data_IF_838528786985
#
_entry.id   IF_838528786985
#
_cell.length_a   1.000
_cell.length_b   1.000
_cell.length_c   1.000
_cell.angle_alpha   90.00
_cell.angle_beta   90.00
_cell.angle_gamma   90.00
#
_symmetry.space_group_name_H-M   'P 1'
#
loop_
_entity.id
_entity.type
_entity.pdbx_description
1 polymer ?
#
# COMPACT_ATOMS: atom_id res chain seq x y z
N UNK A 1 -13.16 -4.07 23.41
CA UNK A 1 -12.79 -4.93 22.54
C UNK A 1 -12.35 -4.61 21.33
N UNK A 2 -11.00 -5.06 21.11
CA UNK A 2 -10.26 -4.53 20.15
C UNK A 2 -10.82 -5.92 19.12
N UNK A 3 -10.58 -5.38 17.77
CA UNK A 3 -11.29 -5.97 16.36
C UNK A 3 -9.94 -6.46 16.07
N UNK A 4 -10.50 -7.50 14.94
CA UNK A 4 -9.18 -7.91 13.68
C UNK A 4 -9.07 -7.02 12.76
N UNK A 5 -9.76 -6.24 12.66
CA UNK A 5 -9.14 -4.90 11.43
C UNK A 5 -8.05 -3.92 12.32
N UNK A 6 -8.20 -4.12 13.60
CA UNK A 6 -7.79 -3.09 14.87
C UNK A 6 -6.32 -3.73 14.84
N UNK A 7 -6.08 -4.65 15.18
CA UNK A 7 -4.69 -5.59 14.78
C UNK A 7 -4.18 -5.93 13.38
N UNK A 8 -4.73 -6.11 12.50
CA UNK A 8 -3.98 -5.58 11.17
C UNK A 8 -3.58 -4.35 10.88
N UNK A 9 -4.15 -3.07 11.14
CA UNK A 9 -4.17 -2.27 10.82
C UNK A 9 -2.91 -1.29 11.64
N UNK A 10 -2.88 -2.23 13.10
CA UNK A 10 -1.86 -1.69 14.30
C UNK A 10 -2.55 -0.54 14.64
N UNK A 11 -3.78 -0.59 14.86
CA UNK A 11 -4.47 0.49 15.86
C UNK A 11 -4.62 -0.06 17.30
N UNK A 12 -3.49 1.06 17.97
CA UNK A 12 -3.78 1.05 19.46
C UNK A 12 -5.29 1.11 20.36
N UNK A 13 -5.98 0.54 20.62
CA UNK A 13 -7.69 1.42 21.33
C UNK A 13 -7.36 1.79 22.74
N UNK A 14 -6.24 1.33 23.05
CA UNK A 14 -6.18 1.89 24.71
C UNK A 14 -4.60 2.83 24.88
N UNK A 15 -4.54 4.27 24.89
CA UNK A 15 -3.92 4.85 25.00
C UNK A 15 -3.48 5.70 26.46
N UNK A 16 -4.45 5.31 27.06
CA UNK A 16 -4.55 5.69 28.72
C UNK A 16 -3.89 4.47 29.51
N UNK A 17 -2.36 5.17 29.88
CA UNK A 17 -1.79 4.84 31.13
C UNK A 17 -2.45 5.01 31.97
N UNK A 18 -2.66 4.51 32.87
CA UNK A 18 -3.65 4.69 34.38
C UNK A 18 -2.26 5.02 35.16
N UNK A 19 -2.77 6.67 35.03
CA UNK A 19 -1.62 7.93 36.14
C UNK A 19 -2.34 7.36 37.54
N UNK A 20 -1.76 5.94 38.01
CA UNK A 20 -1.53 5.82 39.71
C UNK A 20 -0.34 5.43 40.07
N UNK A 21 0.26 5.52 39.40
CA UNK A 21 1.85 4.92 40.41
C UNK A 21 2.50 5.99 40.59
N UNK A 22 2.50 6.36 41.48
CA UNK A 22 3.42 6.94 42.65
C UNK A 22 4.85 8.15 41.91
N UNK A 23 3.98 9.48 42.15
CA UNK A 23 5.31 10.27 42.47
C UNK A 23 6.41 10.40 43.64
N UNK A 24 7.72 9.88 43.26
CA UNK A 24 9.04 10.28 43.97
C UNK A 24 9.77 10.30 43.01
N UNK A 25 10.10 12.26 43.23
CA UNK A 25 10.79 12.64 42.81
C UNK A 25 12.35 12.58 43.36
N UNK A 26 13.60 12.00 42.45
CA UNK A 26 14.96 12.33 43.19
C UNK A 26 15.96 12.71 41.65
N UNK A 27 16.72 13.46 42.41
CA UNK A 27 18.07 14.58 41.46
C UNK A 27 18.87 13.15 40.69
N UNK A 28 19.57 13.57 40.05
CA UNK A 28 20.62 14.53 40.51
C UNK A 28 21.47 14.70 39.01
N UNK A 29 21.82 16.02 38.51
CA UNK A 29 22.08 16.62 37.42
C UNK A 29 23.34 16.00 37.15
N UNK A 30 23.89 15.03 36.25
CA UNK A 30 25.10 14.65 36.02
C UNK A 30 25.53 15.25 34.22
N UNK A 31 26.41 16.23 34.13
CA UNK A 31 27.12 16.99 33.41
C UNK A 31 28.25 15.90 32.29
N UNK A 32 27.72 15.98 31.63
CA UNK A 32 29.02 15.45 30.58
C UNK A 32 28.55 14.25 29.20
N UNK A 33 27.73 14.18 28.75
CA UNK A 33 27.22 13.79 27.31
C UNK A 33 27.45 14.66 26.49
N UNK A 34 27.61 15.06 25.49
CA UNK A 34 27.30 15.44 24.24
C UNK A 34 26.36 15.25 23.54
N UNK A 35 25.18 15.74 24.57
CA UNK A 35 23.95 15.28 23.34
C UNK A 35 23.55 16.05 22.57
N UNK A 36 24.10 15.37 21.27
CA UNK A 36 23.37 15.33 20.00
C UNK A 36 22.30 14.60 19.82
N UNK A 37 21.01 15.27 19.78
CA UNK A 37 20.01 14.34 20.11
C UNK A 37 19.48 13.67 18.75
N UNK A 38 20.69 13.01 17.87
CA UNK A 38 20.93 12.27 16.40
C UNK A 38 21.52 11.10 16.71
N UNK A 39 20.63 10.29 17.16
CA UNK A 39 21.15 9.05 16.59
C UNK A 39 21.96 8.78 15.67
N UNK A 40 23.04 8.32 15.11
CA UNK A 40 23.87 8.63 13.85
C UNK A 40 23.36 7.38 13.24
N UNK A 41 22.65 6.82 13.38
CA UNK A 41 22.18 5.56 12.80
C UNK A 41 20.82 5.99 12.55
N UNK A 42 20.38 7.00 12.77
CA UNK A 42 18.80 7.53 11.80
C UNK A 42 19.25 8.65 10.33
N UNK A 43 20.53 8.51 9.89
CA UNK A 43 21.23 9.64 8.89
C UNK A 43 20.36 8.55 7.73
N UNK A 44 20.12 7.44 7.81
CA UNK A 44 19.84 6.65 6.46
C UNK A 44 17.93 7.07 6.11
N UNK A 45 17.67 8.24 6.59
CA UNK A 45 16.66 8.46 5.86
C UNK A 45 16.85 9.09 4.78
N UNK A 46 16.42 8.24 3.38
CA UNK A 46 16.54 8.85 1.87
C UNK A 46 16.09 10.23 2.13
N UNK A 47 17.17 10.91 2.09
CA UNK A 47 16.78 12.21 2.01
C UNK A 47 16.77 12.67 0.35
N UNK A 48 15.71 12.55 -0.30
CA UNK A 48 15.57 13.21 -1.72
C UNK A 48 15.93 14.72 -1.52
N UNK A 49 17.66 14.83 -2.34
CA UNK A 49 17.56 16.20 -2.23
C UNK A 49 17.35 17.13 -3.83
N UNK A 50 16.79 18.04 -4.03
CA UNK A 50 16.69 18.70 -5.24
C UNK A 50 17.80 18.98 -5.64
N UNK A 51 17.57 18.66 -7.71
CA UNK A 51 18.83 19.12 -8.41
C UNK A 51 19.60 20.87 -7.74
N UNK A 52 19.02 21.60 -6.94
CA UNK A 52 18.96 22.63 -6.25
C UNK A 52 19.89 22.41 -4.77
N UNK A 53 19.61 21.41 -3.55
CA UNK A 53 20.27 20.88 -2.51
C UNK A 53 19.41 20.99 -1.69
N UNK A 54 18.11 21.53 -1.83
CA UNK A 54 17.43 22.36 -1.13
C UNK A 54 16.32 20.69 -0.66
N UNK A 55 16.23 19.91 1.22
CA UNK A 55 15.52 19.13 1.55
C UNK A 55 14.41 19.57 0.97
N UNK A 56 13.53 18.84 0.06
CA UNK A 56 12.28 18.58 -0.51
C UNK A 56 11.39 17.62 0.44
N UNK A 57 11.40 17.42 1.86
CA UNK A 57 10.53 16.51 2.69
C UNK A 57 10.23 17.55 3.78
N UNK A 58 10.68 18.46 3.91
CA UNK A 58 10.11 19.72 4.81
C UNK A 58 9.83 20.92 4.24
N UNK A 59 8.63 21.86 4.97
CA UNK A 59 8.26 22.83 4.88
C UNK A 59 6.95 22.52 3.23
N UNK A 60 6.92 24.06 2.97
CA UNK A 60 5.47 23.75 1.95
C UNK A 60 6.08 23.41 0.52
N UNK A 61 7.36 23.13 0.67
CA UNK A 61 8.27 22.52 -0.74
C UNK A 61 8.06 20.55 -0.39
N UNK A 62 8.13 20.66 0.39
CA UNK A 62 7.47 19.24 0.81
C UNK A 62 6.47 18.68 0.66
N UNK A 63 5.42 19.56 1.22
CA UNK A 63 3.61 19.16 1.04
C UNK A 63 3.47 19.51 -0.28
N UNK A 64 4.15 20.29 -1.39
CA UNK A 64 3.81 19.70 -2.77
C UNK A 64 4.44 18.56 -3.33
N UNK A 65 5.51 18.24 -2.56
CA UNK A 65 5.94 17.15 -3.47
C UNK A 65 5.41 15.67 -3.31
N UNK A 66 4.60 15.98 -1.78
CA UNK A 66 3.52 14.89 -1.30
C UNK A 66 2.63 14.75 -2.15
N UNK A 67 2.02 15.87 -2.37
CA UNK A 67 0.92 15.52 -3.08
C UNK A 67 1.25 15.25 -4.82
N UNK A 68 2.02 15.91 -5.41
CA UNK A 68 2.72 15.24 -6.97
C UNK A 68 2.95 13.99 -6.61
N UNK A 69 3.32 13.22 -5.50
CA UNK A 69 3.71 11.83 -5.76
C UNK A 69 2.67 11.10 -5.06
N UNK A 70 1.89 11.45 -4.21
CA UNK A 70 0.08 10.72 -4.07
C UNK A 70 -0.56 10.61 -5.43
N UNK A 71 -0.62 11.66 -6.10
CA UNK A 71 -1.20 12.26 -7.13
C UNK A 71 -1.27 11.01 -8.15
N UNK A 72 0.70 10.80 -8.26
CA UNK A 72 1.16 9.92 -9.72
C UNK A 72 0.65 8.42 -8.78
N UNK A 73 0.89 8.03 -6.98
CA UNK A 73 0.52 6.64 -7.05
C UNK A 73 -0.84 6.22 -6.72
N UNK A 74 -1.87 7.35 -6.92
CA UNK A 74 -2.91 7.45 -7.01
C UNK A 74 -3.81 7.12 -8.42
N UNK A 75 -3.09 7.58 -9.50
CA UNK A 75 -3.04 7.31 -10.98
C UNK A 75 -2.61 5.73 -11.35
N UNK A 76 -1.38 5.18 -10.56
CA UNK A 76 -1.30 4.25 -10.97
C UNK A 76 -1.51 2.37 -9.95
N UNK A 77 -2.45 2.87 -9.03
CA UNK A 77 -3.20 2.18 -8.27
C UNK A 77 -4.38 1.48 -8.97
N UNK A 78 -4.61 3.03 -8.89
CA UNK A 78 -6.16 3.27 -10.53
C UNK A 78 -5.98 2.06 -11.47
N UNK A 79 -4.64 1.59 -12.19
CA UNK A 79 -4.26 1.34 -12.98
C UNK A 79 -4.41 -0.27 -12.80
N UNK A 80 -4.01 -0.39 -11.88
CA UNK A 80 -3.26 -1.90 -11.44
C UNK A 80 -4.68 -2.59 -11.12
N UNK A 81 -5.53 -1.95 -10.39
CA UNK A 81 -6.64 -2.51 -9.92
C UNK A 81 -7.55 -2.76 -10.74
N UNK A 82 -7.42 -1.77 -11.81
CA UNK A 82 -8.08 -2.13 -12.97
C UNK A 82 -7.81 -3.57 -14.02
N UNK A 83 -6.84 -3.37 -13.72
CA UNK A 83 -5.90 -4.90 -14.72
C UNK A 83 -6.06 -5.82 -13.75
N UNK A 84 -5.92 -6.00 -12.54
CA UNK A 84 -6.29 -7.47 -11.68
C UNK A 84 -7.76 -7.27 -11.48
N UNK A 85 -8.75 -6.54 -11.93
CA UNK A 85 -10.22 -6.98 -11.60
C UNK A 85 -10.33 -7.43 -13.61
N UNK A 86 -9.71 -7.03 -14.39
CA UNK A 86 -10.26 -7.52 -15.63
C UNK A 86 -9.40 -9.34 -15.49
N UNK A 87 -7.82 -9.44 -14.85
CA UNK A 87 -7.69 -10.60 -14.37
C UNK A 87 -8.48 -11.37 -13.75
N UNK A 88 -9.13 -11.14 -12.81
CA UNK A 88 -10.39 -11.49 -11.86
C UNK A 88 -11.00 -12.02 -12.77
N UNK A 89 -11.77 -11.43 -13.49
CA UNK A 89 -12.83 -11.44 -14.70
C UNK A 89 -12.55 -12.76 -15.46
N UNK A 90 -11.50 -12.38 -16.18
CA UNK A 90 -11.16 -13.62 -17.21
C UNK A 90 -10.97 -15.18 -16.58
N UNK A 91 -10.33 -14.97 -15.22
CA UNK A 91 -10.27 -16.27 -14.74
C UNK A 91 -11.74 -17.07 -13.58
N UNK A 92 -12.81 -15.91 -13.53
CA UNK A 92 -13.87 -16.08 -13.01
C UNK A 92 -14.83 -16.50 -14.06
N UNK A 93 -14.98 -16.12 -15.36
CA UNK A 93 -15.61 -16.44 -16.25
C UNK A 93 -15.29 -17.67 -17.17
N UNK A 94 -14.23 -17.90 -17.09
CA UNK A 94 -13.51 -19.36 -17.43
C UNK A 94 -13.69 -20.38 -16.83
N UNK A 95 -14.37 -19.93 -15.60
CA UNK A 95 -14.65 -21.34 -14.59
C UNK A 95 -16.33 -21.11 -14.22
N UNK A 96 -16.92 -20.36 -15.20
CA UNK A 96 -18.78 -20.11 -14.98
C UNK A 96 -18.75 -19.72 -16.46
N UNK A 97 -18.65 -20.29 -16.96
CA UNK A 97 -19.21 -20.78 -18.72
C UNK A 97 -20.81 -21.02 -17.85
N UNK A 98 -21.89 -20.08 -19.06
CA UNK A 98 -23.34 -20.65 -19.38
C UNK A 98 -23.35 -21.97 -19.86
N UNK A 99 -24.55 -22.75 -19.89
CA UNK A 99 -24.80 -23.83 -20.73
C UNK A 99 -24.86 -23.27 -22.11
N UNK A 100 -25.65 -22.02 -22.21
CA UNK A 100 -25.47 -21.45 -23.43
C UNK A 100 -24.58 -21.15 -24.25
N UNK A 101 -23.40 -20.73 -23.43
CA UNK A 101 -22.15 -20.25 -24.00
C UNK A 101 -21.10 -21.65 -24.70
N UNK A 102 -21.68 -22.97 -23.85
CA UNK A 102 -20.81 -24.00 -24.19
C UNK A 102 -21.70 -24.10 -25.55
N UNK A 103 -23.00 -24.11 -25.72
CA UNK A 103 -23.59 -24.73 -26.66
C UNK A 103 -23.17 -23.86 -27.91
N UNK A 104 -23.11 -23.07 -28.11
CA UNK A 104 -22.43 -21.67 -28.86
C UNK A 104 -20.89 -22.13 -29.23
N UNK A 105 -19.89 -22.57 -28.11
CA UNK A 105 -18.90 -23.03 -28.31
C UNK A 105 -18.42 -24.20 -29.09
N UNK A 106 -19.40 -24.83 -28.63
CA UNK A 106 -19.75 -26.49 -29.50
C UNK A 106 -20.13 -26.67 -30.74
N UNK A 107 -20.86 -25.67 -30.92
CA UNK A 107 -21.51 -25.38 -32.57
C UNK A 107 -20.12 -24.83 -33.61
N UNK A 108 -19.47 -23.87 -33.23
CA UNK A 108 -18.58 -23.33 -33.29
C UNK A 108 -17.47 -24.21 -33.68
N UNK A 109 -16.84 -24.63 -32.92
CA UNK A 109 -16.16 -25.59 -33.18
C UNK A 109 -16.31 -26.94 -34.12
N UNK A 110 -17.93 -27.48 -34.20
CA UNK A 110 -18.20 -28.57 -35.11
C UNK A 110 -18.12 -28.00 -36.32
N UNK A 111 -18.79 -26.35 -36.67
CA UNK A 111 -18.23 -25.70 -38.19
C UNK A 111 -16.75 -25.72 -38.43
N UNK A 112 -15.96 -25.14 -37.30
CA UNK A 112 -14.58 -25.35 -37.69
C UNK A 112 -14.25 -26.58 -38.49
N UNK A 113 -14.16 -28.00 -37.62
CA UNK A 113 -13.99 -29.15 -38.02
C UNK A 113 -14.52 -29.23 -39.20
N UNK A 114 -15.65 -29.34 -39.78
CA UNK A 114 -16.43 -29.67 -41.08
C UNK A 114 -15.70 -28.71 -42.03
N UNK A 115 -15.44 -27.25 -41.80
CA UNK A 115 -14.56 -26.67 -42.88
C UNK A 115 -13.30 -27.11 -42.93
N UNK A 116 -12.72 -27.63 -42.05
CA UNK A 116 -11.30 -28.41 -41.92
C UNK A 116 -11.57 -30.13 -43.04
N UNK A 117 -12.50 -30.74 -42.16
CA UNK A 117 -12.43 -31.88 -43.25
C UNK A 117 -13.34 -32.14 -44.47
N UNK A 118 -13.93 -30.68 -45.13
CA UNK A 118 -14.26 -30.46 -46.28
C UNK A 118 -13.22 -29.94 -47.49
N UNK A 119 -11.67 -29.66 -47.00
CA UNK A 119 -10.70 -29.64 -47.73
C UNK A 119 -10.05 -31.01 -48.01
#
# INVERSE_FOLDING_TARGET
MTTLDDKILGEKLQYYYSSSEDEESDHEEEENASKTIRDQEALDVELDYSADGSSVNTGPKGVINDWRKYKQLENEQRVEQQKEMERLIKKLSMTCKSHMEEEADRQKQKELQDKIAGK
#
